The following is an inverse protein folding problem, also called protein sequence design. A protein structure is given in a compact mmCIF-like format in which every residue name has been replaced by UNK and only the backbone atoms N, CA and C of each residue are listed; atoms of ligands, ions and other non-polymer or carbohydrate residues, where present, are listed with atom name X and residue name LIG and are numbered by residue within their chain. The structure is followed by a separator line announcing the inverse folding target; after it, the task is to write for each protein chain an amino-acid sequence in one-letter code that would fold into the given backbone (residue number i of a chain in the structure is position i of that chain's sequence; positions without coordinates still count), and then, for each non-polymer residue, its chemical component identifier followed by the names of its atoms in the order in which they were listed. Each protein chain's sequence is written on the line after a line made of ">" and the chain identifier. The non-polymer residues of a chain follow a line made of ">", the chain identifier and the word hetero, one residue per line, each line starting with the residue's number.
data_IF_647333623291
#
_entry.id   IF_647333623291
#
_cell.length_a   1.000
_cell.length_b   1.000
_cell.length_c   1.000
_cell.angle_alpha   90.00
_cell.angle_beta   90.00
_cell.angle_gamma   90.00
#
_symmetry.space_group_name_H-M   'P 1'
#
loop_
_entity.id
_entity.type
_entity.pdbx_description
1 polymer ?
#
# COMPACT_ATOMS: atom_id res chain seq x y z
N UNK A 1 6.95 -10.60 -7.22
CA UNK A 1 6.69 -10.08 -6.15
C UNK A 1 6.35 -8.88 -5.86
N UNK A 2 5.44 -8.15 -5.33
CA UNK A 2 4.99 -7.13 -5.11
C UNK A 2 5.72 -6.35 -3.53
N UNK A 3 6.20 -5.46 -3.75
CA UNK A 3 6.94 -5.14 -1.97
C UNK A 3 6.21 -3.80 -1.85
N UNK A 4 5.97 -3.67 -0.33
CA UNK A 4 5.33 -2.46 0.21
C UNK A 4 6.02 -2.17 0.84
N UNK A 5 6.22 -0.34 1.19
CA UNK A 5 6.90 0.04 2.10
C UNK A 5 5.78 0.90 2.88
N UNK A 6 6.03 1.11 4.21
CA UNK A 6 4.88 1.58 5.06
C UNK A 6 6.10 2.96 5.67
N UNK A 7 5.38 3.73 6.00
CA UNK A 7 6.44 4.66 7.09
C UNK A 7 5.32 6.27 7.48
N UNK A 8 5.42 6.74 8.07
CA UNK A 8 4.91 7.82 8.74
C UNK A 8 6.28 9.01 9.47
N UNK A 9 6.18 10.25 8.83
CA UNK A 9 7.18 11.26 9.66
C UNK A 9 6.30 11.87 10.34
N UNK A 10 5.45 12.48 10.35
CA UNK A 10 4.56 13.25 11.48
C UNK A 10 3.11 12.71 11.76
N UNK A 11 3.16 11.78 12.64
CA UNK A 11 1.76 10.87 13.16
C UNK A 11 0.78 11.99 13.22
N UNK A 12 1.26 13.13 13.77
CA UNK A 12 -0.07 14.09 14.17
C UNK A 12 -0.56 14.99 13.14
N UNK A 13 -0.14 14.10 11.88
CA UNK A 13 -0.65 14.89 10.60
C UNK A 13 -1.59 13.42 10.03
N UNK A 14 -1.68 12.46 10.41
CA UNK A 14 -2.48 11.50 9.96
C UNK A 14 -2.13 10.74 8.71
N UNK A 15 -1.26 11.21 8.16
CA UNK A 15 -0.45 10.78 6.36
C UNK A 15 0.69 9.48 7.03
N UNK A 16 -0.27 8.39 6.56
CA UNK A 16 1.02 7.26 6.49
C UNK A 16 1.53 7.32 4.74
N UNK A 17 2.65 7.31 4.66
CA UNK A 17 3.43 7.46 3.32
C UNK A 17 3.84 5.45 2.88
N UNK A 18 2.79 5.52 1.55
CA UNK A 18 2.94 4.29 1.27
C UNK A 18 3.84 4.59 -0.34
N UNK A 19 5.17 3.48 -0.15
CA UNK A 19 5.65 3.07 -1.46
C UNK A 19 5.49 1.71 -2.00
N UNK A 20 4.89 1.43 -3.04
CA UNK A 20 4.93 0.36 -3.59
C UNK A 20 5.89 0.17 -4.82
N UNK A 21 6.88 -1.11 -5.08
CA UNK A 21 7.97 -1.28 -5.70
C UNK A 21 7.22 -2.76 -6.27
N UNK A 22 7.80 -2.70 -7.58
CA UNK A 22 7.43 -4.39 -8.69
C UNK A 22 8.20 -3.96 -9.58
N UNK A 23 8.53 -5.19 -10.00
CA UNK A 23 9.76 -4.80 -11.47
C UNK A 23 8.59 -5.19 -12.70
N UNK A 24 8.35 -5.07 -13.42
CA UNK A 24 8.04 -5.28 -15.36
C UNK A 24 9.03 -6.05 -16.15
N UNK A 25 9.03 -7.05 -16.72
CA UNK A 25 9.82 -7.74 -17.56
C UNK A 25 9.52 -7.00 -19.09
N UNK A 26 11.00 -7.11 -19.82
CA UNK A 26 10.98 -6.40 -20.86
C UNK A 26 9.77 -6.45 -21.63
N UNK A 27 9.25 -7.61 -22.02
CA UNK A 27 8.05 -8.25 -22.94
C UNK A 27 6.92 -8.41 -22.02
N UNK A 28 6.88 -6.98 -20.88
CA UNK A 28 5.56 -6.80 -20.14
C UNK A 28 4.89 -5.85 -21.11
N UNK A 29 3.37 -5.42 -20.47
CA UNK A 29 2.41 -4.63 -20.99
C UNK A 29 3.35 -2.94 -20.74
N UNK A 30 2.86 -2.52 -22.34
CA UNK A 30 3.18 -1.05 -22.52
C UNK A 30 2.48 -0.10 -21.32
N UNK A 31 1.63 -0.51 -20.85
CA UNK A 31 0.34 0.20 -19.69
C UNK A 31 0.09 -0.43 -18.83
N UNK A 32 0.30 -0.30 -17.44
CA UNK A 32 -0.50 -0.95 -16.60
C UNK A 32 -1.18 -0.26 -15.54
N UNK A 33 -2.19 -0.78 -15.11
CA UNK A 33 -3.10 -0.31 -14.19
C UNK A 33 -3.17 -0.46 -12.89
N UNK A 34 -3.21 0.40 -12.05
CA UNK A 34 -2.94 0.50 -10.35
C UNK A 34 -4.79 0.22 -9.86
N UNK A 35 -4.90 -0.36 -9.12
CA UNK A 35 -6.28 0.11 -8.40
C UNK A 35 -5.74 -0.29 -7.22
N UNK A 36 -6.73 0.87 -6.63
CA UNK A 36 -7.10 0.97 -4.87
C UNK A 36 -8.53 0.39 -4.74
N UNK A 37 -8.67 -0.93 -3.94
CA UNK A 37 -10.04 -1.59 -3.31
C UNK A 37 -11.26 -0.06 -2.91
N UNK A 38 -12.82 -0.77 -3.71
CA UNK A 38 -13.92 0.34 -3.82
C UNK A 38 -14.36 -0.65 -2.12
N UNK A 39 -14.58 -1.56 -1.70
CA UNK A 39 -14.96 -1.86 -1.04
C UNK A 39 -14.05 -3.51 0.16
N UNK A 40 -15.09 -4.08 0.90
CA UNK A 40 -14.07 -4.81 1.69
C UNK A 40 -15.02 -6.09 1.82
N UNK A 41 -14.32 -7.68 1.71
CA UNK A 41 -15.13 -8.70 2.01
C UNK A 41 -15.42 -8.52 3.77
N UNK A 42 -16.73 -8.91 3.87
CA UNK A 42 -17.38 -9.23 5.51
C UNK A 42 -18.04 -7.35 5.33
N UNK A 43 -17.82 -6.52 4.40
CA UNK A 43 -19.12 -5.63 4.08
C UNK A 43 -19.49 -5.22 3.10
N UNK A 44 -20.53 -5.43 2.44
CA UNK A 44 -20.81 -5.70 1.09
C UNK A 44 -21.65 -4.10 0.75
N UNK A 45 -20.68 -3.21 0.94
CA UNK A 45 -20.89 -1.66 0.72
C UNK A 45 -19.71 -0.94 -0.07
N UNK A 46 -19.91 -0.36 -1.60
CA UNK A 46 -19.20 0.73 -1.85
C UNK A 46 -18.61 1.28 -0.93
N UNK A 47 -16.97 1.85 -0.86
CA UNK A 47 -16.38 3.22 -0.26
C UNK A 47 -15.88 3.72 -0.66
N UNK A 48 -15.74 5.05 -0.23
CA UNK A 48 -14.64 6.03 -0.94
C UNK A 48 -13.24 5.84 -0.70
N UNK A 49 -12.59 4.92 -0.75
CA UNK A 49 -10.66 4.70 0.37
C UNK A 49 -9.74 5.44 -0.49
N UNK A 50 -10.35 5.86 -1.81
CA UNK A 50 -9.79 6.80 -2.81
C UNK A 50 -9.52 8.26 -2.44
N UNK A 51 -10.61 8.93 -1.54
CA UNK A 51 -10.81 9.96 -1.42
C UNK A 51 -9.83 10.45 0.23
N UNK A 52 -9.13 9.19 0.49
CA UNK A 52 -7.92 9.51 1.80
C UNK A 52 -6.50 9.28 0.67
N UNK A 53 -6.40 8.86 -0.26
CA UNK A 53 -5.22 9.09 -1.03
C UNK A 53 -4.63 10.42 -1.60
N UNK A 54 -3.58 10.63 -1.82
CA UNK A 54 -2.95 11.66 -2.31
C UNK A 54 -1.75 12.19 -2.54
N UNK A 55 -1.30 12.39 -3.63
CA UNK A 55 0.35 12.67 -4.11
C UNK A 55 0.93 11.48 -4.79
N UNK A 56 0.09 10.78 -5.72
CA UNK A 56 0.00 9.70 -6.06
C UNK A 56 1.36 10.08 -7.31
N UNK A 57 2.57 9.82 -7.23
CA UNK A 57 3.99 9.54 -7.89
C UNK A 57 4.16 8.12 -8.35
N UNK A 58 4.40 8.31 -9.52
CA UNK A 58 5.19 7.09 -10.34
C UNK A 58 6.26 7.38 -11.06
N UNK A 59 7.94 6.50 -10.90
CA UNK A 59 8.86 6.89 -10.92
C UNK A 59 9.39 5.24 -11.57
N UNK A 60 10.31 5.11 -11.93
CA UNK A 60 11.59 4.14 -12.11
C UNK A 60 12.70 4.29 -11.40
N UNK A 61 12.29 3.16 -10.34
CA UNK A 61 13.55 3.01 -9.25
C UNK A 61 15.02 3.28 -9.37
N UNK A 62 14.83 2.86 -10.83
CA UNK A 62 16.71 2.92 -11.20
C UNK A 62 17.55 4.42 -11.53
N UNK A 63 16.30 5.06 -12.25
CA UNK A 63 16.79 6.35 -12.86
C UNK A 63 16.03 7.15 -12.23
N UNK A 64 15.14 7.23 -11.31
CA UNK A 64 14.23 8.23 -10.62
C UNK A 64 13.64 8.91 -11.61
N UNK A 65 13.54 8.92 -12.72
CA UNK A 65 12.32 9.70 -13.81
C UNK A 65 11.09 9.01 -13.62
N UNK A 66 10.17 10.14 -13.68
CA UNK A 66 8.80 10.21 -14.01
C UNK A 66 8.07 9.31 -14.82
N UNK A 67 7.42 8.49 -14.62
CA UNK A 67 6.37 7.68 -15.46
C UNK A 67 5.26 8.13 -15.76
N UNK A 68 5.11 8.05 -17.28
CA UNK A 68 3.88 8.88 -17.17
C UNK A 68 2.63 8.03 -16.66
N UNK A 69 1.52 9.47 -15.79
CA UNK A 69 0.56 8.35 -15.34
C UNK A 69 -0.55 8.99 -15.23
N UNK A 70 -1.96 8.56 -15.72
CA UNK A 70 -3.59 9.47 -15.72
C UNK A 70 -4.20 8.40 -14.64
N UNK A 71 -4.87 9.24 -14.36
CA UNK A 71 -6.26 8.88 -13.80
C UNK A 71 -7.38 8.86 -14.23
N UNK A 72 -7.58 7.19 -14.00
CA UNK A 72 -8.71 6.47 -14.62
C UNK A 72 -10.19 6.39 -14.45
N UNK A 73 -10.16 6.69 -12.92
CA UNK A 73 -11.57 6.23 -12.13
C UNK A 73 -10.88 7.20 -10.75
N UNK A 74 -12.08 6.84 -9.74
CA UNK A 74 -12.19 7.74 -8.51
C UNK A 74 -10.75 6.94 -7.88
N UNK A 75 -10.44 5.68 -7.92
CA UNK A 75 -9.85 4.91 -7.76
C UNK A 75 -8.85 3.63 -8.22
N UNK A 76 -8.53 4.02 -9.88
CA UNK A 76 -7.98 4.15 -10.36
C UNK A 76 -6.66 4.34 -11.55
N UNK A 77 -5.78 4.35 -11.08
CA UNK A 77 -4.87 4.77 -12.39
C UNK A 77 -4.18 4.25 -13.48
N UNK A 78 -3.72 4.95 -14.78
CA UNK A 78 -2.68 4.12 -15.55
C UNK A 78 -1.03 4.71 -15.58
N UNK A 79 -0.81 3.88 -15.93
CA UNK A 79 0.52 3.88 -16.03
C UNK A 79 1.73 3.64 -17.24
N UNK A 80 2.17 4.31 -18.13
CA UNK A 80 2.84 3.76 -19.33
C UNK A 80 3.93 4.14 -19.65
N UNK A 81 4.92 3.20 -20.34
CA UNK A 81 6.42 3.40 -20.52
C UNK A 81 7.17 2.31 -19.13
N UNK A 82 6.11 1.22 -18.37
CA UNK A 82 6.58 0.21 -17.63
C UNK A 82 7.29 -0.88 -18.89
N UNK A 83 7.70 -1.43 -19.36
CA UNK A 83 8.45 -2.49 -19.59
C UNK A 83 9.93 -2.53 -19.21
N UNK A 84 10.43 -3.47 -18.48
CA UNK A 84 11.96 -3.40 -18.52
C UNK A 84 12.03 -2.56 -17.24
N UNK A 85 11.45 -2.32 -16.53
CA UNK A 85 11.38 -1.25 -15.13
C UNK A 85 11.17 -1.63 -14.04
N UNK A 86 11.52 -1.07 -12.95
CA UNK A 86 11.50 -1.49 -12.24
C UNK A 86 10.63 0.05 -11.46
N UNK A 87 9.18 -0.05 -11.47
CA UNK A 87 7.91 1.15 -11.24
C UNK A 87 8.36 0.88 -9.20
N UNK A 88 8.22 2.32 -8.63
CA UNK A 88 7.59 2.53 -7.74
C UNK A 88 6.90 3.45 -7.67
N UNK A 89 5.83 3.24 -7.18
CA UNK A 89 4.85 4.10 -6.88
C UNK A 89 4.87 4.58 -5.19
N UNK A 90 4.42 6.11 -5.42
CA UNK A 90 4.95 6.59 -3.76
C UNK A 90 3.44 7.47 -4.06
N UNK A 91 2.53 7.76 -2.65
CA UNK A 91 1.49 7.97 -2.44
C UNK A 91 1.36 8.29 -0.72
N UNK A 92 0.51 9.43 0.04
CA UNK A 92 -0.12 9.67 1.05
C UNK A 92 -1.28 8.86 1.24
N UNK A 93 -1.45 8.22 2.32
CA UNK A 93 -2.71 7.45 2.90
C UNK A 93 -2.99 8.29 4.15
N UNK A 94 -4.75 9.22 4.12
CA UNK A 94 -4.97 9.37 5.57
C UNK A 94 -5.54 8.75 6.42
N UNK A 95 -5.19 7.99 7.64
CA UNK A 95 -5.66 7.55 8.31
C UNK A 95 -6.04 7.85 10.10
N UNK A 96 -7.08 8.46 9.90
CA UNK A 96 -7.59 8.80 10.95
C UNK A 96 -9.40 8.38 11.48
N UNK A 97 -9.54 7.44 11.11
CA UNK A 97 -10.83 6.72 11.48
C UNK A 97 -10.45 5.33 12.52
N UNK A 98 -10.97 5.73 13.67
CA UNK A 98 -10.20 4.65 14.98
C UNK A 98 -11.73 3.87 15.22
N UNK A 99 -11.98 3.03 13.85
CA UNK A 99 -13.08 1.70 13.75
C UNK A 99 -12.44 0.46 13.34
N UNK A 100 -13.30 -0.40 13.71
CA UNK A 100 -12.32 -1.52 13.44
C UNK A 100 -12.77 -2.30 11.60
N UNK A 101 -13.60 -0.79 10.67
CA UNK A 101 -13.17 -0.95 9.57
C UNK A 101 -12.40 0.04 8.11
N UNK A 102 -11.61 1.26 9.73
CA UNK A 102 -11.15 2.52 9.69
C UNK A 102 -9.53 2.10 9.57
N UNK A 103 -8.53 3.10 9.41
CA UNK A 103 -7.00 3.02 9.70
C UNK A 103 -7.02 4.42 10.83
N UNK A 104 -5.75 4.02 11.52
CA UNK A 104 -5.42 4.94 12.41
C UNK A 104 -4.05 5.62 13.07
N UNK A 105 -3.52 6.43 12.49
CA UNK A 105 -2.01 6.69 12.83
C UNK A 105 -2.27 8.12 14.01
N UNK A 106 -1.55 7.80 15.24
CA UNK A 106 -0.88 8.68 15.79
C UNK A 106 0.57 8.57 16.32
N UNK A 107 0.71 9.71 17.71
CA UNK A 107 2.15 8.84 18.47
C UNK A 107 2.37 8.01 19.27
N UNK A 108 1.06 7.03 19.13
CA UNK A 108 1.24 5.77 19.92
C UNK A 108 0.72 4.68 19.11
N UNK A 109 -0.10 4.68 17.88
CA UNK A 109 -0.13 3.25 17.57
C UNK A 109 -0.43 4.06 15.73
N UNK A 110 -0.11 2.74 15.23
CA UNK A 110 -0.34 2.52 13.27
C UNK A 110 -1.31 1.69 13.50
N UNK A 111 -2.40 1.53 13.41
CA UNK A 111 -3.56 0.57 12.86
C UNK A 111 -3.87 1.19 11.51
N UNK A 112 -3.88 -0.12 10.50
CA UNK A 112 -3.90 -0.45 9.24
C UNK A 112 -4.71 -1.43 8.92
N UNK A 113 -5.89 -0.83 8.10
CA UNK A 113 -6.24 -1.97 7.51
C UNK A 113 -6.24 -1.97 5.74
N UNK A 114 -5.68 -2.49 5.19
CA UNK A 114 -4.72 -2.50 4.04
C UNK A 114 -5.60 -2.22 2.96
N UNK A 115 -6.76 -2.89 2.79
CA UNK A 115 -8.01 -2.78 1.86
C UNK A 115 -7.89 -0.98 1.77
N UNK A 116 -7.60 -0.39 2.71
CA UNK A 116 -7.89 1.27 2.49
C UNK A 116 -6.86 1.75 1.82
N UNK A 117 -5.90 1.33 1.76
CA UNK A 117 -4.82 2.43 1.68
C UNK A 117 -3.80 1.47 0.50
N UNK A 118 -3.85 0.11 0.35
CA UNK A 118 -3.04 -0.75 -0.47
C UNK A 118 -3.21 -0.57 -1.69
N UNK A 119 -2.86 0.18 -2.86
CA UNK A 119 -2.55 -0.61 -4.21
C UNK A 119 -2.23 -1.38 -4.94
N UNK A 120 -2.89 -2.04 -5.63
CA UNK A 120 -2.69 -3.44 -6.11
C UNK A 120 -2.23 -3.17 -7.71
N UNK A 121 -1.74 -4.59 -8.76
CA UNK A 121 -1.53 -3.82 -10.16
C UNK A 121 -2.56 -5.22 -10.34
N UNK A 122 -3.78 -4.36 -11.25
CA UNK A 122 -4.47 -5.73 -12.49
C UNK A 122 -3.82 -6.44 -12.92
N UNK A 123 -4.39 -7.70 -12.69
CA UNK A 123 -3.73 -9.11 -13.62
C UNK A 123 -2.74 -9.14 -12.83
N UNK A 124 -2.20 -8.90 -11.64
CA UNK A 124 -1.58 -9.08 -10.75
C UNK A 124 -1.34 -9.87 -9.47
N UNK A 125 -2.66 -9.30 -9.16
CA UNK A 125 -2.76 -9.76 -7.18
C UNK A 125 -2.76 -11.30 -7.12
N UNK A 126 -2.71 -12.33 -7.80
CA UNK A 126 -1.95 -13.61 -7.02
C UNK A 126 -0.23 -13.22 -7.13
N UNK A 127 -0.11 -12.51 -7.25
CA UNK A 127 1.77 -12.35 -6.94
C UNK A 127 1.86 -12.31 -5.12
N UNK A 128 3.09 -12.60 -5.04
CA UNK A 128 3.29 -12.87 -3.58
C UNK A 128 3.47 -11.15 -3.06
N UNK A 129 3.25 -10.79 -1.89
CA UNK A 129 3.45 -9.40 -1.36
C UNK A 129 4.47 -9.38 -0.27
N UNK A 130 5.18 -8.26 0.20
CA UNK A 130 6.28 -8.69 1.50
C UNK A 130 6.01 -6.97 1.59
N UNK A 131 5.60 -6.94 3.06
CA UNK A 131 5.28 -5.29 3.32
C UNK A 131 6.22 -4.94 4.99
N UNK A 132 7.07 -3.79 4.65
CA UNK A 132 8.16 -4.01 5.35
C UNK A 132 7.57 -2.18 6.10
N UNK A 133 7.63 -2.56 7.80
CA UNK A 133 7.00 -1.42 7.99
C UNK A 133 8.26 -0.68 8.69
N UNK A 134 8.25 0.90 8.59
CA UNK A 134 9.39 1.64 9.09
C UNK A 134 8.84 2.28 10.70
N UNK A 135 9.11 1.51 11.72
CA UNK A 135 8.43 1.68 12.68
C UNK A 135 9.65 2.70 13.97
N UNK A 136 9.28 3.33 14.48
CA UNK A 136 10.08 3.90 15.75
C UNK A 136 10.48 2.83 16.60
N UNK A 137 11.97 2.91 16.91
CA UNK A 137 12.25 1.90 17.99
C UNK A 137 11.04 1.86 18.97
N UNK A 138 11.16 0.54 19.67
CA UNK A 138 10.43 -0.26 20.45
C UNK A 138 8.76 0.02 20.35
N UNK A 139 8.66 0.12 19.36
CA UNK A 139 7.74 -0.55 18.59
C UNK A 139 7.21 -2.09 18.27
N UNK A 140 6.11 -2.47 18.87
CA UNK A 140 6.39 -4.28 18.38
C UNK A 140 4.74 -4.33 17.47
N UNK A 141 4.96 -5.15 17.06
CA UNK A 141 4.09 -5.09 15.58
C UNK A 141 2.63 -6.75 15.45
N UNK A 142 1.70 -6.20 15.27
CA UNK A 142 0.85 -7.53 15.80
C UNK A 142 0.01 -7.66 14.09
N UNK A 143 0.29 -8.85 13.58
CA UNK A 143 -0.87 -9.03 12.42
C UNK A 143 -0.89 -10.64 12.44
N UNK A 144 -2.19 -10.93 11.66
CA UNK A 144 -2.30 -12.45 11.35
C UNK A 144 -1.19 -12.79 10.04
N UNK A 145 -0.53 -11.91 9.38
CA UNK A 145 0.11 -12.49 8.48
C UNK A 145 1.71 -13.29 8.88
N UNK A 146 2.27 -14.31 8.08
CA UNK A 146 3.28 -14.41 8.61
C UNK A 146 4.53 -13.37 8.66
N UNK A 147 5.59 -13.31 9.42
CA UNK A 147 6.37 -12.70 9.86
C UNK A 147 7.97 -12.93 9.45
N UNK A 148 8.47 -12.68 8.21
CA UNK A 148 10.08 -13.16 7.79
C UNK A 148 11.27 -12.07 8.20
N UNK A 149 10.93 -11.55 8.93
CA UNK A 149 12.39 -10.25 9.53
C UNK A 149 11.37 -9.49 10.21
N UNK A 150 12.70 -8.36 11.12
CA UNK A 150 11.68 -7.13 11.59
C UNK A 150 10.98 -6.54 10.79
N UNK A 151 10.05 -6.07 11.57
CA UNK A 151 8.59 -5.63 11.06
C UNK A 151 8.02 -5.42 9.11
N UNK A 152 8.63 -7.32 9.18
CA UNK A 152 8.39 -7.34 7.63
C UNK A 152 7.68 -8.38 7.40
N UNK A 153 6.38 -8.20 6.99
CA UNK A 153 5.15 -9.47 6.50
C UNK A 153 4.77 -9.79 5.58
N UNK A 154 4.84 -10.90 5.50
CA UNK A 154 4.51 -11.83 3.94
C UNK A 154 2.76 -12.09 3.69
N UNK A 155 2.57 -11.95 2.31
CA UNK A 155 0.88 -12.17 1.92
C UNK A 155 1.40 -13.11 1.09
N UNK A 156 0.41 -14.30 0.78
CA UNK A 156 0.14 -15.00 -0.25
C UNK A 156 0.11 -14.04 -1.78
N UNK A 157 -0.93 -13.16 -1.74
CA UNK A 157 -1.75 -12.64 -2.57
C UNK A 157 -1.98 -11.28 -1.94
N UNK A 158 -2.41 -10.60 -3.06
CA UNK A 158 -3.10 -9.16 -2.81
C UNK A 158 -4.07 -8.97 -1.38
N UNK A 159 -5.25 -10.31 -1.95
CA UNK A 159 -6.59 -10.69 -0.73
C UNK A 159 -5.99 -10.86 0.20
N UNK A 160 -5.20 -11.92 0.61
CA UNK A 160 -4.49 -12.41 2.01
C UNK A 160 -3.66 -10.91 2.89
N UNK A 161 -3.19 -9.88 1.67
CA UNK A 161 -2.71 -8.85 2.10
C UNK A 161 -3.90 -8.36 2.88
N UNK A 162 -4.90 -7.80 1.92
CA UNK A 162 -6.03 -6.98 2.22
C UNK A 162 -7.02 -7.36 3.53
N UNK A 163 -7.18 -8.55 3.56
CA UNK A 163 -7.42 -9.35 4.90
C UNK A 163 -7.11 -9.29 6.16
N UNK A 164 -6.20 -8.99 5.85
CA UNK A 164 -4.93 -9.05 7.57
C UNK A 164 -4.94 -7.43 7.72
N UNK A 165 -5.44 -7.05 8.73
CA UNK A 165 -5.59 -5.91 9.51
C UNK A 165 -3.83 -5.67 10.31
N UNK A 166 -3.30 -4.77 10.68
CA UNK A 166 -1.80 -4.86 11.57
C UNK A 166 -2.32 -3.73 12.31
N UNK A 167 -1.77 -3.77 13.48
CA UNK A 167 -1.32 -2.77 14.66
C UNK A 167 0.22 -2.66 14.85
N UNK A 168 0.66 -1.48 15.25
CA UNK A 168 2.14 -1.75 15.97
C UNK A 168 2.03 -0.36 17.21
N UNK A 169 2.07 -0.70 18.03
CA UNK A 169 2.24 0.62 19.08
C UNK A 169 4.00 -0.06 20.17
N UNK A 170 4.37 0.84 21.07
CA UNK A 170 5.36 0.20 22.30
C UNK A 170 4.48 -0.09 22.96
N UNK A 171 3.05 -0.05 23.15
CA UNK A 171 2.34 -1.22 24.52
C UNK A 171 1.37 -2.11 23.85
N UNK A 172 1.75 -3.13 22.30
CA UNK A 172 1.46 -4.15 22.34
C UNK A 172 1.65 -5.49 23.77
#
# INVERSE_FOLDING_TARGET
>A
MIHYHVSFENPLTFYVQLQMTFEVPQDGAETLELQLPAWRPGRYELQNFAQKIQRVEVTDASSQASLPTRKLTKDRWEVTGTPGRTVQVHYNFYAHQMDAGGSWLDETQLYLNPVQGFMYIEGRQQEPCQVQLQLPEGWQLACGLPQSGPNTLQAQNFDHLADSPLIASPTL
#
